data_IF_728677029198
#
_entry.id   IF_728677029198
#
_cell.length_a   1.000
_cell.length_b   1.000
_cell.length_c   1.000
_cell.angle_alpha   90.00
_cell.angle_beta   90.00
_cell.angle_gamma   90.00
#
_symmetry.space_group_name_H-M   'P 1'
#
loop_
_entity.id
_entity.type
_entity.pdbx_description
1 polymer ?
#
# COMPACT_ATOMS: atom_id res chain seq x y z
N UNK A 1 0.49 4.19 6.89
CA UNK A 1 0.12 2.65 6.69
C UNK A 1 1.28 2.37 5.81
N UNK A 2 2.18 2.70 5.47
CA UNK A 2 3.25 2.74 3.85
C UNK A 2 4.20 1.09 4.72
N UNK A 3 4.61 1.44 6.26
CA UNK A 3 5.41 0.22 7.04
C UNK A 3 4.38 -0.96 6.91
N UNK A 4 3.31 -0.46 7.20
CA UNK A 4 2.58 -2.16 7.51
C UNK A 4 2.26 -2.49 6.25
N UNK A 5 2.61 -2.13 5.19
CA UNK A 5 2.19 -3.22 3.77
C UNK A 5 3.08 -3.67 3.86
N UNK A 6 4.25 -2.96 3.58
CA UNK A 6 5.99 -3.98 3.87
C UNK A 6 5.95 -5.26 4.55
N UNK A 7 5.66 -4.91 5.83
CA UNK A 7 5.52 -5.74 6.83
C UNK A 7 4.91 -7.18 6.65
N UNK A 8 3.51 -7.10 6.25
CA UNK A 8 2.40 -7.93 5.63
C UNK A 8 2.93 -9.09 4.70
N UNK A 9 3.37 -7.95 3.69
CA UNK A 9 4.41 -8.88 2.59
C UNK A 9 5.67 -9.78 3.20
N UNK A 10 6.28 -8.99 3.71
CA UNK A 10 7.27 -9.80 4.42
C UNK A 10 6.84 -10.74 5.52
N UNK A 11 5.89 -11.06 6.44
CA UNK A 11 5.11 -11.70 6.93
C UNK A 11 4.65 -13.53 6.35
N UNK A 12 3.88 -12.69 5.01
CA UNK A 12 3.57 -13.49 4.32
C UNK A 12 4.09 -14.55 3.67
N UNK A 13 5.59 -13.81 2.85
CA UNK A 13 6.82 -14.31 2.21
C UNK A 13 7.55 -15.03 3.45
N UNK A 14 7.51 -15.29 4.25
CA UNK A 14 7.76 -16.04 5.40
C UNK A 14 6.98 -17.66 5.73
N UNK A 15 5.20 -17.05 5.80
CA UNK A 15 4.84 -18.10 6.10
C UNK A 15 4.36 -19.10 4.82
N UNK A 16 4.27 -18.74 3.55
CA UNK A 16 3.81 -19.27 2.59
C UNK A 16 5.10 -19.44 1.45
N UNK A 17 6.35 -19.20 1.32
CA UNK A 17 7.08 -18.73 0.19
C UNK A 17 6.52 -17.95 -0.53
N UNK A 18 7.51 -17.75 -1.30
CA UNK A 18 7.24 -16.51 -2.50
C UNK A 18 7.70 -15.20 -1.68
N UNK A 19 8.62 -14.84 -0.97
CA UNK A 19 8.36 -13.33 -0.21
C UNK A 19 8.77 -12.29 -1.21
N UNK A 20 9.49 -12.39 -2.50
CA UNK A 20 9.54 -11.62 -3.56
C UNK A 20 8.11 -11.13 -3.89
N UNK A 21 7.17 -11.96 -4.43
CA UNK A 21 5.88 -11.44 -5.25
C UNK A 21 4.98 -11.00 -3.83
N UNK A 22 5.07 -11.14 -2.57
CA UNK A 22 4.25 -11.13 -1.49
C UNK A 22 4.80 -9.50 -1.07
N UNK A 23 5.95 -9.45 -1.10
CA UNK A 23 6.69 -7.84 -1.18
C UNK A 23 5.98 -7.20 -1.75
N UNK A 24 6.34 -7.35 -3.34
CA UNK A 24 6.19 -6.81 -4.55
C UNK A 24 4.57 -6.50 -4.55
N UNK A 25 3.37 -7.45 -4.40
CA UNK A 25 1.94 -6.90 -4.50
C UNK A 25 1.85 -5.79 -3.41
N UNK A 26 2.14 -6.24 -2.40
CA UNK A 26 1.62 -5.23 -0.95
C UNK A 26 2.41 -3.93 -0.95
N UNK A 27 3.77 -3.49 -1.98
CA UNK A 27 4.47 -1.98 -1.86
C UNK A 27 3.98 -1.90 -3.05
N UNK A 28 3.53 -2.58 -4.48
CA UNK A 28 3.18 -2.00 -5.72
C UNK A 28 2.17 -0.72 -5.65
N UNK A 29 1.33 -0.89 -5.14
CA UNK A 29 0.36 0.59 -4.99
C UNK A 29 0.88 1.39 -4.65
N UNK A 30 1.71 1.39 -3.70
CA UNK A 30 1.89 2.40 -2.93
C UNK A 30 3.37 3.61 -4.04
N UNK A 31 3.89 3.12 -5.31
CA UNK A 31 4.72 3.42 -5.94
C UNK A 31 4.35 4.69 -6.14
N UNK A 32 3.10 5.41 -6.38
CA UNK A 32 2.70 6.47 -6.60
C UNK A 32 3.36 7.82 -5.32
N UNK A 33 3.32 7.00 -4.28
CA UNK A 33 4.16 8.19 -3.22
C UNK A 33 5.74 8.31 -3.78
N UNK A 34 6.49 7.24 -4.36
CA UNK A 34 7.72 7.77 -4.83
C UNK A 34 7.09 8.59 -6.09
N UNK A 35 6.44 8.51 -6.98
CA UNK A 35 5.98 9.47 -8.25
C UNK A 35 5.66 10.82 -7.74
N UNK A 36 5.16 11.37 -6.62
CA UNK A 36 4.69 12.28 -5.86
C UNK A 36 5.82 13.09 -5.33
N UNK A 37 7.07 12.35 -4.66
CA UNK A 37 8.20 12.97 -4.16
C UNK A 37 8.79 13.54 -5.23
N UNK A 38 8.85 12.31 -5.90
CA UNK A 38 9.74 13.05 -7.41
C UNK A 38 8.88 14.17 -7.89
N UNK A 39 8.28 14.19 -8.54
CA UNK A 39 6.92 15.35 -9.23
C UNK A 39 7.38 16.67 -8.31
N UNK A 40 7.12 16.28 -7.08
CA UNK A 40 7.25 18.05 -5.77
C UNK A 40 8.46 18.27 -5.93
N UNK A 41 9.66 17.68 -6.14
CA UNK A 41 10.99 17.61 -5.54
C UNK A 41 11.08 17.45 -3.87
N UNK A 42 10.46 16.87 -3.21
CA UNK A 42 10.71 16.75 -2.03
C UNK A 42 11.49 15.81 -1.49
N UNK A 43 12.90 16.52 -2.10
CA UNK A 43 14.43 15.46 -1.33
C UNK A 43 14.73 15.93 -0.01
N UNK A 44 14.06 16.74 1.13
CA UNK A 44 14.15 16.62 2.35
C UNK A 44 13.53 15.92 3.18
N UNK A 45 14.45 14.62 3.72
CA UNK A 45 13.40 14.23 4.24
C UNK A 45 12.33 14.46 5.14
N UNK A 46 12.68 15.56 6.15
CA UNK A 46 11.25 16.53 7.00
C UNK A 46 9.78 16.74 5.83
N UNK A 47 10.94 17.32 4.65
CA UNK A 47 8.99 17.47 3.52
C UNK A 47 8.94 16.14 2.92
N UNK A 48 9.04 15.26 2.82
CA UNK A 48 8.92 13.98 2.80
C UNK A 48 7.62 13.49 4.08
N UNK A 49 8.28 13.58 4.76
CA UNK A 49 7.76 13.17 6.29
C UNK A 49 6.07 14.29 6.37
N UNK A 50 6.56 15.22 6.33
CA UNK A 50 5.32 16.28 6.53
C UNK A 50 3.97 16.21 5.37
N UNK A 51 4.70 16.00 4.71
CA UNK A 51 3.99 15.75 3.52
C UNK A 51 2.60 14.77 2.75
N UNK A 52 3.25 13.55 3.84
CA UNK A 52 2.98 11.99 3.83
C UNK A 52 1.60 12.35 5.31
N UNK A 53 1.96 12.86 5.85
CA UNK A 53 1.11 13.77 6.81
C UNK A 53 -0.06 14.61 6.32
N UNK A 54 0.24 15.60 5.82
CA UNK A 54 -0.96 16.62 5.62
C UNK A 54 -0.95 16.87 3.84
N UNK A 55 -1.80 15.71 2.89
CA UNK A 55 -1.76 16.45 1.87
C UNK A 55 -2.34 17.49 1.55
N UNK A 56 -3.80 17.29 2.06
CA UNK A 56 -4.37 18.67 2.16
C UNK A 56 -3.59 20.00 2.24
N UNK A 57 -2.72 20.17 2.96
CA UNK A 57 -1.34 21.33 3.78
C UNK A 57 -0.50 21.67 2.25
N UNK A 58 -0.36 20.63 1.58
CA UNK A 58 0.64 20.50 0.64
C UNK A 58 0.08 20.60 -0.73
N UNK A 59 -1.55 20.49 -1.08
CA UNK A 59 -2.07 20.40 -1.81
C UNK A 59 -2.06 19.33 -2.77
N UNK A 60 -1.35 18.23 -2.63
CA UNK A 60 -0.88 16.81 -3.46
C UNK A 60 -1.80 15.66 -2.88
N UNK A 61 -2.03 14.68 -3.45
CA UNK A 61 -2.85 13.52 -3.37
C UNK A 61 -1.58 12.35 -3.98
N UNK A 62 -1.17 11.19 -2.79
CA UNK A 62 -0.04 10.38 -2.82
C UNK A 62 -0.95 9.22 -3.75
N UNK A 63 -2.27 9.21 -3.78
CA UNK A 63 -2.49 8.07 -3.94
C UNK A 63 -3.85 8.35 -5.63
N UNK A 64 -3.33 7.01 -6.39
CA UNK A 64 -3.83 7.36 -7.93
C UNK A 64 -4.67 6.62 -7.34
N UNK A 65 -6.04 6.85 -8.64
CA UNK A 65 -7.17 5.78 -8.37
C UNK A 65 -6.91 4.39 -8.72
N UNK A 66 -6.16 4.35 -10.00
CA UNK A 66 -5.87 3.31 -10.62
C UNK A 66 -5.07 1.94 -9.90
N UNK A 67 -4.18 2.29 -8.94
CA UNK A 67 -3.74 1.57 -8.44
C UNK A 67 -4.26 1.03 -7.18
N UNK A 68 -4.68 2.03 -6.60
CA UNK A 68 -5.67 1.84 -5.30
C UNK A 68 -6.84 1.47 -5.38
N UNK A 69 -7.04 0.07 -6.96
CA UNK A 69 -8.55 -0.12 -7.07
C UNK A 69 -8.59 -1.75 -7.52
N UNK A 70 -9.62 -2.24 -7.25
CA UNK A 70 -9.97 -3.77 -7.98
C UNK A 70 -9.22 -3.69 -9.32
N UNK A 71 -9.32 -2.86 -10.01
CA UNK A 71 -8.95 -3.20 -11.31
C UNK A 71 -7.48 -3.25 -11.52
N UNK A 72 -7.19 -2.34 -10.66
CA UNK A 72 -5.30 -2.29 -10.56
C UNK A 72 -4.79 -3.71 -10.09
N UNK A 73 -5.18 -4.12 -9.14
CA UNK A 73 -5.42 -5.45 -8.71
C UNK A 73 -5.31 -6.59 -9.90
N UNK A 74 -6.90 -6.34 -10.64
CA UNK A 74 -6.74 -7.75 -11.96
C UNK A 74 -5.84 -7.32 -12.49
N UNK A 75 -4.94 -6.19 -13.30
CA UNK A 75 -4.82 -5.74 -14.35
C UNK A 75 -2.86 -6.31 -13.73
N UNK A 76 -2.40 -5.83 -12.93
CA UNK A 76 -1.27 -6.37 -12.09
C UNK A 76 -0.95 -7.68 -11.91
N UNK A 77 -1.79 -8.40 -11.35
CA UNK A 77 -2.18 -9.81 -11.20
C UNK A 77 -1.80 -10.24 -12.76
N UNK A 78 -2.66 -10.03 -13.65
CA UNK A 78 -2.78 -10.63 -14.83
C UNK A 78 -1.01 -10.39 -15.91
N UNK A 79 -0.31 -9.13 -15.18
CA UNK A 79 0.58 -9.10 -15.61
C UNK A 79 2.03 -10.25 -15.03
N UNK A 80 1.77 -10.32 -13.58
CA UNK A 80 2.55 -10.99 -13.09
C UNK A 80 2.14 -12.88 -13.46
N UNK A 81 0.69 -13.21 -13.43
CA UNK A 81 0.26 -14.35 -14.47
C UNK A 81 1.21 -15.05 -15.29
N UNK A 82 0.95 -13.98 -16.27
CA UNK A 82 1.92 -13.81 -17.77
C UNK A 82 3.64 -14.17 -17.70
N UNK A 83 4.15 -14.12 -16.24
CA UNK A 83 5.46 -13.14 -15.72
C UNK A 83 5.94 -15.08 -15.25
N UNK A 84 4.77 -15.28 -14.17
CA UNK A 84 4.98 -16.56 -13.09
C UNK A 84 3.55 -16.80 -12.61
N UNK A 85 2.91 -17.88 -12.89
CA UNK A 85 1.60 -18.03 -12.82
C UNK A 85 1.50 -18.76 -11.79
N UNK A 86 2.43 -18.97 -11.06
CA UNK A 86 2.78 -19.96 -10.20
C UNK A 86 2.39 -18.65 -8.32
N UNK A 87 3.35 -17.53 -9.01
CA UNK A 87 3.67 -16.36 -8.24
C UNK A 87 2.48 -15.23 -7.72
N UNK A 88 1.06 -15.82 -8.75
CA UNK A 88 0.22 -14.75 -9.64
C UNK A 88 -0.70 -14.51 -7.75
N UNK A 89 -1.00 -16.13 -7.14
CA UNK A 89 -1.77 -16.03 -5.90
C UNK A 89 -1.05 -14.92 -4.42
N UNK A 90 0.12 -14.82 -4.65
CA UNK A 90 1.14 -14.44 -3.67
C UNK A 90 1.07 -12.96 -4.08
N UNK A 91 1.22 -12.35 -5.27
CA UNK A 91 1.22 -11.26 -5.32
C UNK A 91 0.02 -10.51 -4.98
N UNK A 92 -0.92 -11.19 -5.87
CA UNK A 92 -2.52 -11.01 -5.70
C UNK A 92 -2.91 -10.74 -4.32
N UNK A 93 -2.75 -11.58 -3.34
CA UNK A 93 -2.92 -11.68 -2.05
C UNK A 93 -2.66 -10.43 -1.14
N UNK A 94 -1.13 -10.31 -1.78
CA UNK A 94 -0.37 -8.91 -0.93
C UNK A 94 -0.74 -7.78 -1.77
N UNK A 95 -1.57 -7.92 -2.69
CA UNK A 95 -1.78 -6.47 -3.32
C UNK A 95 -3.07 -6.16 -2.39
N UNK A 96 -4.09 -7.30 -2.68
CA UNK A 96 -5.56 -7.24 -1.94
C UNK A 96 -5.57 -6.94 -0.66
N UNK A 97 -4.47 -7.36 0.39
CA UNK A 97 -4.39 -6.98 1.68
C UNK A 97 -3.84 -5.56 1.86
N UNK A 98 -3.02 -4.90 0.46
CA UNK A 98 -2.84 -3.76 0.99
C UNK A 98 -4.23 -2.32 0.95
N UNK A 99 -4.62 -3.25 -0.55
CA UNK A 99 -6.30 -2.09 -0.62
C UNK A 99 -7.06 -2.59 0.66
N UNK A 100 -7.19 -4.04 1.58
CA UNK A 100 -7.98 -3.95 2.68
C UNK A 100 -7.67 -3.27 3.64
N UNK A 101 -6.26 -3.17 4.02
CA UNK A 101 -5.45 -2.10 5.14
C UNK A 101 -5.71 -0.59 4.83
N UNK A 102 -5.67 -0.58 3.50
CA UNK A 102 -6.12 0.80 3.41
C UNK A 102 -7.51 1.02 3.57
N UNK A 103 -8.57 0.64 3.53
CA UNK A 103 -9.97 0.77 3.88
C UNK A 103 -10.01 1.49 4.94
N UNK A 104 -9.28 1.21 5.97
CA UNK A 104 -9.50 2.00 7.21
C UNK A 104 -9.14 3.61 7.33
N UNK A 105 -8.15 2.98 6.51
CA UNK A 105 -7.72 5.23 6.18
C UNK A 105 -8.71 6.07 6.21
N UNK A 106 -8.66 7.68 6.77
CA UNK A 106 -9.19 8.83 6.41
C UNK A 106 -9.32 9.09 4.89
N UNK A 107 -7.90 8.83 4.06
CA UNK A 107 -8.15 9.36 2.93
C UNK A 107 -9.31 8.96 1.79
N UNK A 108 -9.65 9.58 1.13
CA UNK A 108 -11.08 9.53 0.15
C UNK A 108 -9.64 8.15 -0.76
N UNK A 109 -10.43 6.99 -1.44
CA UNK A 109 -10.15 6.05 -2.14
C UNK A 109 -11.58 5.61 -3.00
N UNK A 110 -10.47 5.15 -4.26
CA UNK A 110 -11.83 4.67 -5.23
C UNK A 110 -11.34 3.22 -6.13
N UNK A 111 -11.73 2.16 -4.56
CA UNK A 111 -11.42 0.93 -4.75
C UNK A 111 -12.24 0.00 -6.10
N UNK A 112 -13.33 0.97 -6.79
CA UNK A 112 -13.95 0.87 -7.79
C UNK A 112 -13.86 1.57 -9.28
N UNK A 113 -12.84 1.67 -9.22
CA UNK A 113 -11.95 2.68 -10.22
C UNK A 113 -12.72 1.32 -11.61
N UNK A 114 -12.95 2.32 -12.83
CA UNK A 114 -13.40 3.62 -13.08
C UNK A 114 -14.54 4.55 -12.87
N UNK A 115 -15.79 3.74 -11.89
CA UNK A 115 -17.30 4.14 -11.45
C UNK A 115 -16.89 5.21 -10.48
N UNK A 116 -15.55 6.10 -10.07
CA UNK A 116 -15.79 7.14 -9.47
C UNK A 116 -16.39 6.86 -8.20
N UNK A 117 -16.69 5.92 -7.68
CA UNK A 117 -17.21 5.64 -6.23
C UNK A 117 -16.54 6.16 -5.29
N UNK A 118 -16.23 6.67 -4.38
CA UNK A 118 -15.28 7.05 -3.29
C UNK A 118 -15.99 6.32 -2.02
N UNK A 119 -15.07 5.77 -0.71
CA UNK A 119 -14.56 5.01 -0.47
C UNK A 119 -13.90 6.39 1.28
N UNK A 120 -14.25 5.83 2.57
CA UNK A 120 -13.60 6.84 3.29
C UNK A 120 -13.55 5.81 4.27
N UNK A 121 -12.19 6.05 5.16
CA UNK A 121 -12.34 4.71 6.60
C UNK A 121 -12.07 6.02 7.68
N UNK A 122 -12.11 5.55 8.48
CA UNK A 122 -12.28 6.71 10.41
C UNK A 122 -10.96 6.66 10.89
N UNK A 123 -9.63 5.78 10.24
CA UNK A 123 -8.03 6.00 11.10
C UNK A 123 -7.78 6.54 10.55
N UNK A 124 -7.32 7.78 11.39
CA UNK A 124 -6.44 8.66 11.03
C UNK A 124 -4.88 8.38 11.17
N UNK A 125 -4.10 9.01 9.65
CA UNK A 125 -2.80 8.41 9.19
C UNK A 125 -1.78 8.51 10.34
N UNK A 126 -1.17 7.95 10.94
CA UNK A 126 -0.06 8.36 11.97
C UNK A 126 -0.85 8.17 13.35
N UNK A 127 -1.61 7.82 13.53
CA UNK A 127 -2.70 7.68 14.58
C UNK A 127 -1.73 6.92 16.01
N UNK A 128 -2.09 6.82 17.05
CA UNK A 128 -1.51 6.03 18.19
C UNK A 128 -1.80 4.64 17.20
N UNK A 129 -3.34 4.02 16.94
CA UNK A 129 -3.17 2.73 16.61
C UNK A 129 -2.54 2.36 15.50
N UNK A 130 -2.30 3.05 14.17
CA UNK A 130 -1.15 2.09 13.24
C UNK A 130 0.09 2.02 13.78
N UNK A 131 0.55 3.33 14.73
CA UNK A 131 1.89 2.84 15.44
C UNK A 131 1.74 1.54 16.27
N UNK A 132 1.09 1.44 16.71
CA UNK A 132 1.29 -0.08 17.57
C UNK A 132 0.65 -1.05 16.76
N UNK A 133 -0.29 -1.06 15.52
CA UNK A 133 -0.35 -1.95 14.83
C UNK A 133 1.09 -2.56 14.16
N UNK A 134 1.87 -1.66 13.55
CA UNK A 134 2.70 -1.83 13.01
C UNK A 134 4.05 -1.79 13.53
N UNK A 135 4.12 -1.84 14.70
CA UNK A 135 4.85 -2.18 15.83
C UNK A 135 4.66 -3.98 16.25
N UNK A 136 3.34 -4.34 16.32
CA UNK A 136 3.01 -5.45 16.30
C UNK A 136 3.63 -6.49 14.95
N UNK A 137 3.05 -6.21 13.96
CA UNK A 137 3.60 -6.68 12.65
C UNK A 137 5.17 -7.04 12.61
N UNK A 138 5.69 -5.71 13.15
CA UNK A 138 7.13 -5.79 13.18
C UNK A 138 7.64 -6.87 13.92
N UNK A 139 7.39 -6.81 15.02
CA UNK A 139 7.74 -8.17 16.18
C UNK A 139 7.45 -9.30 15.82
N UNK A 140 6.03 -9.70 14.88
CA UNK A 140 5.77 -10.58 14.48
C UNK A 140 6.74 -11.45 13.33
N UNK A 141 7.13 -10.39 12.11
CA UNK A 141 8.01 -10.57 11.53
C UNK A 141 9.42 -10.84 11.90
N UNK A 142 10.14 -10.38 13.16
CA UNK A 142 11.43 -10.26 13.59
C UNK A 142 10.90 -12.12 14.39
N UNK A 143 10.06 -12.64 14.72
CA UNK A 143 9.93 -13.89 15.10
C UNK A 143 9.66 -14.95 14.38
N UNK A 144 9.06 -14.95 12.93
CA UNK A 144 8.99 -16.20 11.89
C UNK A 144 9.80 -16.36 11.15
#
# INVERSE_FOLDING_TARGET
MIFAHLLIGIILGKIFGNPFFFILGSILPDIDHLYVIFKNKFFNFRKIIDSMKTERKFKIRYKTKFVHSLLGLIIFSMIVYFLDSKAVISFFIGYLLHLLIDWGDIDEKYYLYPFNIKFKGFLPIWSKFEKIFTLILLLIAIIL
#
